data_IF_945940192762
#
_entry.id   IF_945940192762
#
_cell.length_a   1.000
_cell.length_b   1.000
_cell.length_c   1.000
_cell.angle_alpha   90.00
_cell.angle_beta   90.00
_cell.angle_gamma   90.00
#
_symmetry.space_group_name_H-M   'P 1'
#
loop_
_entity.id
_entity.type
_entity.pdbx_description
1 polymer ?
#
# COMPACT_ATOMS: atom_id res chain seq x y z
N UNK A 1 -14.20 -3.60 13.22
CA UNK A 1 -14.56 -5.67 12.66
C UNK A 1 -13.37 -6.24 13.28
N UNK A 2 -14.12 -7.42 12.95
CA UNK A 2 -13.37 -8.65 14.40
C UNK A 2 -12.41 -9.21 12.98
N UNK A 3 -10.88 -8.83 14.12
CA UNK A 3 -9.38 -9.24 12.78
C UNK A 3 -9.45 -10.61 11.90
N UNK A 4 -10.19 -11.73 12.86
CA UNK A 4 -10.63 -12.51 12.02
C UNK A 4 -11.16 -12.91 10.80
N UNK A 5 -12.20 -11.70 10.13
CA UNK A 5 -12.48 -11.35 9.15
C UNK A 5 -11.97 -11.52 7.70
N UNK A 6 -10.40 -11.19 7.85
CA UNK A 6 -9.37 -11.21 7.06
C UNK A 6 -8.55 -12.14 6.96
N UNK A 7 -8.72 -12.89 8.05
CA UNK A 7 -7.67 -14.18 7.89
C UNK A 7 -7.84 -15.31 6.69
N UNK A 8 -6.89 -15.34 5.60
CA UNK A 8 -7.09 -15.89 4.39
C UNK A 8 -7.86 -15.01 3.46
N UNK A 9 -7.38 -14.44 3.29
CA UNK A 9 -7.81 -12.92 2.30
C UNK A 9 -6.47 -12.31 1.61
N UNK A 10 -6.47 -12.53 0.12
CA UNK A 10 -6.06 -11.96 -0.83
C UNK A 10 -5.48 -10.74 -0.95
N UNK A 11 -4.94 -10.05 -1.50
CA UNK A 11 -4.51 -8.81 -2.01
C UNK A 11 -3.38 -8.75 -3.32
N UNK A 12 -3.85 -8.12 -4.67
CA UNK A 12 -2.57 -7.80 -4.78
C UNK A 12 -1.23 -6.79 -4.92
N UNK A 13 -0.63 -6.63 -4.81
CA UNK A 13 0.41 -5.28 -4.75
C UNK A 13 1.22 -5.40 -6.00
N UNK A 14 1.40 -4.50 -6.36
CA UNK A 14 2.05 -3.72 -7.48
C UNK A 14 2.64 -2.79 -7.30
N UNK A 15 4.05 -2.66 -7.29
CA UNK A 15 5.40 -1.74 -7.33
C UNK A 15 5.36 -1.44 -9.03
N UNK A 16 5.76 -0.23 -9.12
CA UNK A 16 5.73 0.25 -10.48
C UNK A 16 6.54 2.04 -10.71
N UNK A 17 6.39 2.49 -11.69
CA UNK A 17 7.08 3.43 -12.11
C UNK A 17 5.91 4.83 -12.16
N UNK A 18 6.29 6.09 -11.81
CA UNK A 18 5.51 7.24 -12.26
C UNK A 18 4.70 7.66 -13.59
N UNK A 19 5.21 6.78 -14.75
CA UNK A 19 4.90 6.87 -16.01
C UNK A 19 3.91 5.67 -15.67
N UNK A 20 3.79 4.66 -15.44
CA UNK A 20 2.54 3.76 -15.31
C UNK A 20 1.28 3.96 -13.95
N UNK A 21 1.74 4.70 -13.13
CA UNK A 21 0.96 5.18 -12.30
C UNK A 21 -0.27 6.08 -12.57
N UNK A 22 0.44 6.95 -13.36
CA UNK A 22 -0.04 8.46 -14.20
C UNK A 22 -1.29 7.64 -14.83
N UNK A 23 -0.90 6.43 -16.17
CA UNK A 23 -1.74 6.02 -16.79
C UNK A 23 -3.15 5.52 -16.03
N UNK A 24 -2.74 4.74 -14.86
CA UNK A 24 -4.07 4.17 -13.98
C UNK A 24 -4.92 5.37 -13.25
N UNK A 25 -4.23 6.33 -12.94
CA UNK A 25 -4.50 7.44 -12.36
C UNK A 25 -5.79 8.44 -12.70
N UNK A 26 -5.10 8.64 -14.21
CA UNK A 26 -5.63 8.78 -15.25
C UNK A 26 -7.16 7.96 -15.24
N UNK A 27 -6.62 7.03 -15.94
CA UNK A 27 -8.01 5.98 -16.58
C UNK A 27 -9.12 5.39 -15.63
N UNK A 28 -8.43 5.08 -14.21
CA UNK A 28 -9.44 4.79 -13.22
C UNK A 28 -10.20 6.12 -12.19
N UNK A 29 -9.16 7.25 -12.12
CA UNK A 29 -9.97 8.40 -11.23
C UNK A 29 -9.89 9.10 -11.55
N UNK A 30 -9.49 9.71 -13.16
CA UNK A 30 -9.69 10.99 -13.90
C UNK A 30 -8.53 12.06 -13.23
N UNK A 31 -7.39 11.62 -12.67
CA UNK A 31 -6.61 12.33 -11.70
C UNK A 31 -5.38 12.96 -13.40
N UNK A 32 -4.72 13.62 -12.77
CA UNK A 32 -3.36 13.64 -13.19
C UNK A 32 -1.93 14.08 -12.93
N UNK A 33 -1.16 13.15 -13.73
CA UNK A 33 0.00 13.11 -12.98
C UNK A 33 0.48 11.47 -12.48
N UNK A 34 1.67 11.75 -11.66
CA UNK A 34 1.53 10.50 -11.01
C UNK A 34 1.09 10.67 -9.77
N UNK A 35 0.83 9.78 -8.61
CA UNK A 35 0.67 9.55 -7.41
C UNK A 35 1.29 8.70 -6.89
N UNK A 36 1.09 8.76 -5.32
CA UNK A 36 2.25 7.95 -4.88
C UNK A 36 1.55 6.46 -5.04
N UNK A 37 0.38 6.29 -4.58
CA UNK A 37 -0.15 4.91 -4.12
C UNK A 37 -1.85 5.23 -4.78
N UNK A 38 -2.58 3.86 -5.60
CA UNK A 38 -3.81 3.53 -5.88
C UNK A 38 -4.64 2.77 -5.29
N UNK A 39 -5.77 3.05 -4.52
CA UNK A 39 -5.92 1.66 -3.98
C UNK A 39 -7.34 0.97 -4.91
N UNK A 40 -7.62 -0.34 -5.33
CA UNK A 40 -8.92 -0.61 -6.41
C UNK A 40 -9.55 -1.70 -5.28
N UNK A 41 -10.32 -1.80 -4.53
CA UNK A 41 -10.92 -2.39 -3.66
C UNK A 41 -11.98 -3.32 -4.96
N UNK A 42 -11.87 -4.74 -4.69
CA UNK A 42 -12.74 -5.51 -5.55
C UNK A 42 -14.47 -5.67 -5.18
N UNK A 43 -14.87 -4.85 -6.37
CA UNK A 43 -16.21 -4.61 -6.30
C UNK A 43 -17.22 -6.07 -6.49
N UNK A 44 -17.69 -6.59 -5.43
CA UNK A 44 -18.46 -7.84 -5.57
C UNK A 44 -18.07 -8.29 -4.57
N UNK A 45 -17.59 -8.59 -3.68
CA UNK A 45 -17.23 -9.44 -2.61
C UNK A 45 -18.74 -9.91 -1.91
N UNK A 46 -19.00 -10.95 -1.68
CA UNK A 46 -20.08 -11.72 -1.14
C UNK A 46 -20.05 -11.35 -0.08
N UNK A 47 -21.33 -10.47 0.82
CA UNK A 47 -21.14 -10.38 2.18
C UNK A 47 -20.47 -11.44 3.09
N UNK A 48 -19.53 -11.12 4.01
CA UNK A 48 -18.92 -12.21 4.21
C UNK A 48 -18.05 -13.54 3.56
N UNK A 49 -17.54 -13.19 2.50
CA UNK A 49 -16.10 -13.51 1.67
C UNK A 49 -15.53 -12.63 1.96
N UNK A 50 -14.03 -12.75 2.31
CA UNK A 50 -13.08 -11.91 2.48
C UNK A 50 -12.27 -12.47 1.79
N UNK A 51 -12.12 -13.40 0.61
CA UNK A 51 -11.02 -14.56 0.23
C UNK A 51 -9.96 -13.49 -0.76
N UNK A 52 -10.86 -11.83 -1.80
CA UNK A 52 -9.72 -11.23 -2.11
C UNK A 52 -10.11 -9.79 -1.70
N UNK A 53 -9.21 -8.95 -1.51
CA UNK A 53 -9.61 -7.40 -1.01
C UNK A 53 -9.39 -6.05 -1.92
N UNK A 54 -8.78 -6.68 -3.51
CA UNK A 54 -8.48 -6.37 -4.38
C UNK A 54 -6.79 -6.18 -4.65
N UNK A 55 -6.51 -4.59 -5.40
CA UNK A 55 -5.29 -4.36 -5.28
C UNK A 55 -4.78 -2.85 -5.13
N UNK A 56 -3.85 -2.96 -4.54
CA UNK A 56 -2.56 -1.79 -4.47
C UNK A 56 -1.64 -1.99 -5.46
N UNK A 57 -1.19 -0.17 -5.91
CA UNK A 57 -0.45 -0.30 -6.66
C UNK A 57 0.48 1.19 -6.40
N UNK A 58 1.81 0.85 -6.09
CA UNK A 58 2.16 1.67 -5.18
C UNK A 58 3.71 2.50 -6.65
N UNK A 59 3.89 3.73 -7.03
CA UNK A 59 5.54 4.55 -7.54
C UNK A 59 6.31 4.19 -6.76
N UNK A 60 7.04 3.10 -7.09
CA UNK A 60 8.93 3.65 -5.98
C UNK A 60 9.45 5.09 -6.57
N UNK A 61 9.15 5.37 -7.54
CA UNK A 61 9.75 6.77 -8.20
C UNK A 61 9.35 7.59 -7.03
N UNK A 62 7.70 8.02 -7.06
CA UNK A 62 7.11 8.41 -6.20
C UNK A 62 7.95 8.44 -4.76
N UNK A 63 7.77 7.17 -4.52
CA UNK A 63 8.27 6.71 -3.01
C UNK A 63 9.64 7.47 -2.65
N UNK A 64 10.61 7.20 -3.40
CA UNK A 64 12.05 7.67 -3.18
C UNK A 64 11.91 9.20 -3.23
N UNK A 65 11.29 9.60 -4.17
CA UNK A 65 11.18 11.12 -4.56
C UNK A 65 10.54 11.87 -3.20
N UNK A 66 9.36 11.58 -2.91
CA UNK A 66 8.54 11.76 -1.30
C UNK A 66 9.47 11.61 -0.08
N UNK A 67 9.85 10.67 -0.40
CA UNK A 67 11.17 10.26 1.10
C UNK A 67 12.28 10.88 1.27
N UNK A 68 12.63 11.60 -0.20
CA UNK A 68 13.87 12.49 -0.03
C UNK A 68 13.04 13.71 0.48
N UNK A 69 12.22 14.35 -0.13
CA UNK A 69 11.61 15.60 -0.24
C UNK A 69 11.33 15.87 1.51
N UNK A 70 10.69 14.86 2.26
CA UNK A 70 10.14 14.57 3.34
C UNK A 70 10.91 14.75 4.63
N UNK A 71 12.43 14.09 4.18
CA UNK A 71 13.55 13.70 4.71
C UNK A 71 13.01 12.52 5.57
N UNK A 72 12.29 11.62 5.26
CA UNK A 72 11.86 10.50 5.76
C UNK A 72 12.87 9.11 5.15
N UNK A 73 12.89 8.35 6.09
CA UNK A 73 13.79 6.91 5.64
C UNK A 73 12.73 6.69 4.73
N UNK A 74 13.06 5.94 3.02
CA UNK A 74 12.29 5.58 2.50
C UNK A 74 11.30 4.49 2.39
N UNK A 75 11.63 3.27 3.25
CA UNK A 75 11.36 2.10 3.52
C UNK A 75 10.24 2.45 5.09
N UNK A 76 10.32 3.19 5.58
CA UNK A 76 9.06 3.92 6.33
C UNK A 76 7.97 4.70 5.69
N UNK A 77 8.40 5.89 4.94
CA UNK A 77 7.42 6.29 3.66
C UNK A 77 6.60 5.10 2.78
N UNK A 78 7.76 4.09 2.81
CA UNK A 78 6.57 2.56 1.74
C UNK A 78 5.92 2.19 2.51
N UNK A 79 6.13 1.93 3.92
CA UNK A 79 5.00 0.79 4.90
C UNK A 79 3.60 1.99 5.28
N UNK A 80 4.31 3.19 5.43
CA UNK A 80 3.15 3.99 5.79
C UNK A 80 1.85 4.12 4.47
N UNK A 81 2.36 4.42 3.20
CA UNK A 81 1.55 4.57 2.29
C UNK A 81 1.11 2.91 1.62
N UNK A 82 1.22 2.21 1.85
CA UNK A 82 0.86 0.49 1.84
C UNK A 82 -0.08 0.30 2.91
N UNK A 83 0.29 0.92 4.30
CA UNK A 83 -0.29 -0.03 5.04
C UNK A 83 -2.01 0.69 4.95
N UNK A 84 -1.53 2.67 4.48
CA UNK A 84 -2.98 3.23 4.44
C UNK A 84 -3.86 2.81 3.31
N UNK A 85 -3.51 2.02 2.50
CA UNK A 85 -3.64 1.84 1.31
C UNK A 85 -4.73 0.55 1.45
N UNK A 86 -3.88 -0.39 2.43
CA UNK A 86 -4.26 -1.53 2.77
C UNK A 86 -5.22 -1.76 3.88
N UNK A 87 -5.86 -0.65 4.59
CA UNK A 87 -6.83 -0.25 5.54
C UNK A 87 -7.64 0.39 4.94
N UNK A 88 -7.82 1.09 3.71
CA UNK A 88 -8.67 1.35 2.66
C UNK A 88 -9.36 0.29 2.52
N UNK A 89 -8.78 -0.89 1.68
CA UNK A 89 -9.05 -2.11 0.86
C UNK A 89 -10.07 -2.91 2.07
N UNK A 90 -9.67 -2.80 3.55
CA UNK A 90 -10.16 -3.08 4.58
C UNK A 90 -11.08 -2.31 5.10
N UNK A 91 -11.83 -1.59 4.36
CA UNK A 91 -13.36 -0.69 4.62
C UNK A 91 -13.09 0.37 5.70
N UNK A 92 -11.75 0.64 6.12
CA UNK A 92 -11.66 1.58 7.26
C UNK A 92 -11.91 3.09 6.38
N UNK A 93 -12.43 3.79 6.83
CA UNK A 93 -12.34 5.01 6.38
C UNK A 93 -11.06 6.40 6.86
N UNK A 94 -11.30 7.18 6.04
CA UNK A 94 -9.53 8.07 6.32
C UNK A 94 -10.43 9.05 7.79
N UNK A 95 -9.22 9.01 9.08
CA UNK A 95 -9.03 9.40 10.10
C UNK A 95 -8.72 9.17 10.92
N UNK A 96 -8.85 9.68 11.80
CA UNK A 96 -8.09 9.41 13.31
C UNK A 96 -7.59 8.32 13.50
N UNK A 97 -8.47 7.15 13.67
CA UNK A 97 -8.33 6.00 13.98
C UNK A 97 -7.24 5.73 12.62
N UNK A 98 -7.65 5.82 11.64
CA UNK A 98 -6.93 5.16 10.68
C UNK A 98 -5.13 5.44 10.69
N UNK A 99 -4.90 6.71 11.06
CA UNK A 99 -4.06 7.49 10.96
C UNK A 99 -2.99 6.99 12.09
N UNK A 100 -3.59 6.99 13.30
CA UNK A 100 -3.28 5.79 14.68
C UNK A 100 -2.39 4.69 14.10
N UNK A 101 -3.52 3.81 14.05
CA UNK A 101 -2.83 2.52 12.82
C UNK A 101 -1.71 2.39 12.26
N UNK A 102 -1.64 3.29 11.59
CA UNK A 102 -0.63 3.49 10.41
C UNK A 102 0.59 3.63 10.71
N UNK A 103 0.60 5.03 11.70
CA UNK A 103 2.00 5.46 12.32
C UNK A 103 2.56 3.97 13.19
N UNK A 104 1.54 3.00 14.41
CA UNK A 104 1.80 2.20 14.85
C UNK A 104 2.77 1.30 14.06
N UNK A 105 1.70 0.71 12.80
CA UNK A 105 2.57 0.03 12.01
C UNK A 105 4.13 -0.12 11.56
N UNK A 106 4.06 1.19 10.99
CA UNK A 106 5.50 2.36 11.05
C UNK A 106 6.11 2.11 12.11
N UNK A 107 6.13 2.23 13.11
CA UNK A 107 6.97 1.84 14.65
C UNK A 107 6.96 0.78 14.41
N UNK A 108 6.48 -0.29 14.44
CA UNK A 108 6.74 -1.74 14.99
C UNK A 108 7.41 -2.39 13.95
N UNK A 109 7.32 -2.01 12.38
CA UNK A 109 8.16 -2.05 11.40
C UNK A 109 9.75 -1.95 11.16
N UNK A 110 9.61 -0.86 12.03
CA UNK A 110 11.26 -0.12 12.37
C UNK A 110 11.92 -0.89 13.54
N UNK A 111 11.63 -1.16 14.14
CA UNK A 111 12.28 -2.67 15.43
C UNK A 111 12.42 -3.87 15.12
N UNK A 112 11.52 -4.22 13.95
CA UNK A 112 11.80 -5.54 13.10
C UNK A 112 13.00 -5.62 12.05
N UNK A 113 13.95 -6.44 12.30
CA UNK A 113 14.99 -7.01 11.68
C UNK A 113 14.71 -7.27 10.03
N UNK A 114 14.36 -6.95 9.05
CA UNK A 114 14.16 -7.35 7.34
C UNK A 114 15.33 -8.00 7.41
N UNK A 115 15.17 -9.65 7.10
CA UNK A 115 16.39 -10.70 6.59
C UNK A 115 16.43 -9.71 5.21
N UNK A 116 17.46 -8.76 3.89
CA UNK A 116 17.60 -9.13 2.75
C UNK A 116 18.40 -10.45 2.34
N UNK A 117 17.11 -10.65 1.83
CA UNK A 117 17.50 -11.33 0.88
C UNK A 117 17.64 -11.30 -0.30
N UNK A 118 19.27 -11.28 0.08
CA UNK A 118 20.50 -10.92 -1.35
C UNK A 118 20.00 -11.86 -2.36
N UNK A 119 19.24 -11.42 -3.87
CA UNK A 119 18.61 -12.57 -4.85
C UNK A 119 20.29 -13.10 -5.24
N UNK A 120 20.69 -14.34 -5.26
CA UNK A 120 21.57 -15.02 -5.84
C UNK A 120 21.53 -14.81 -7.12
N UNK A 121 22.21 -14.10 -7.93
CA UNK A 121 22.50 -13.88 -9.51
C UNK A 121 22.62 -15.57 -9.89
N UNK A 122 22.40 -17.02 -10.23
CA UNK A 122 22.75 -17.58 -10.80
C UNK A 122 22.80 -17.06 -12.34
N UNK A 123 24.60 -17.23 -12.24
CA UNK A 123 25.56 -17.15 -13.20
C UNK A 123 24.93 -18.37 -14.36
#
# INVERSE_FOLDING_TARGET
MAANQLQGAGVELRITSDQLITDLHRRHLGGMGPTNVLSFPLENSVPGSYDNLGSVVVSADAVLREAFLYQQDPQSHFIRLLTHALLHLAGYEHGELMEEMTENTVVLMQGTHFVNYSANSES
#
